data_IF_512737768927
#
_entry.id   IF_512737768927
#
_cell.length_a   1.000
_cell.length_b   1.000
_cell.length_c   1.000
_cell.angle_alpha   90.00
_cell.angle_beta   90.00
_cell.angle_gamma   90.00
#
_symmetry.space_group_name_H-M   'P 1'
#
loop_
_entity.id
_entity.type
_entity.pdbx_description
1 polymer ?
#
# COMPACT_ATOMS: atom_id res chain seq x y z
N UNK A 1 -17.43 -14.85 -32.93
CA UNK A 1 -17.06 -15.88 -31.29
C UNK A 1 -15.85 -16.13 -31.08
N UNK A 2 -15.22 -14.83 -29.92
CA UNK A 2 -14.28 -15.60 -29.45
C UNK A 2 -13.79 -14.25 -28.60
N UNK A 3 -13.35 -13.66 -27.53
CA UNK A 3 -13.62 -14.73 -26.37
C UNK A 3 -13.77 -14.03 -25.19
N UNK A 4 -14.81 -14.81 -24.52
CA UNK A 4 -14.72 -14.13 -23.11
C UNK A 4 -13.80 -14.10 -22.12
N UNK A 5 -12.61 -15.46 -22.28
CA UNK A 5 -11.43 -15.21 -21.51
C UNK A 5 -10.51 -14.18 -21.19
N UNK A 6 -10.57 -13.48 -22.72
CA UNK A 6 -9.37 -12.66 -22.61
C UNK A 6 -9.62 -11.38 -21.98
N UNK A 7 -11.11 -11.07 -21.65
CA UNK A 7 -11.60 -9.77 -20.93
C UNK A 7 -11.36 -10.38 -19.18
N UNK A 8 -11.34 -11.40 -19.16
CA UNK A 8 -11.13 -11.91 -17.63
C UNK A 8 -9.33 -11.43 -17.48
N UNK A 9 -8.60 -11.92 -18.21
CA UNK A 9 -7.17 -11.39 -17.83
C UNK A 9 -6.46 -9.41 -17.22
N UNK A 10 -7.60 -8.82 -18.49
CA UNK A 10 -7.57 -7.41 -18.26
C UNK A 10 -7.68 -7.11 -16.79
N UNK A 11 -8.81 -7.87 -16.26
CA UNK A 11 -9.11 -7.18 -14.80
C UNK A 11 -8.31 -7.64 -13.35
N UNK A 12 -7.09 -8.17 -13.69
CA UNK A 12 -6.47 -8.24 -12.26
C UNK A 12 -5.78 -7.13 -11.63
N UNK A 13 -6.04 -5.90 -12.53
CA UNK A 13 -5.29 -4.72 -11.97
C UNK A 13 -6.34 -3.89 -12.07
N UNK A 14 -7.68 -3.78 -11.51
CA UNK A 14 -8.64 -3.14 -11.00
C UNK A 14 -7.50 -2.00 -9.84
N UNK A 15 -7.05 -0.64 -9.71
CA UNK A 15 -6.26 -0.11 -9.17
C UNK A 15 -7.64 -0.48 -7.59
N UNK A 16 -6.70 -1.04 -6.84
CA UNK A 16 -7.16 -1.08 -5.24
C UNK A 16 -8.32 0.09 -4.83
N UNK A 17 -9.90 -0.41 -4.95
CA UNK A 17 -10.94 0.61 -4.27
C UNK A 17 -10.30 1.51 -3.19
N UNK A 18 -10.48 3.13 -3.88
CA UNK A 18 -10.21 4.44 -3.15
C UNK A 18 -10.40 3.83 -1.57
N UNK A 19 -8.77 3.81 -0.76
CA UNK A 19 -8.75 3.40 0.62
C UNK A 19 -9.03 4.75 1.21
N UNK A 20 -10.92 4.60 1.75
CA UNK A 20 -10.82 6.21 3.19
C UNK A 20 -9.57 6.61 3.98
N UNK A 21 -9.54 7.98 4.10
CA UNK A 21 -8.46 8.31 4.74
C UNK A 21 -8.49 8.05 5.93
N UNK A 22 -9.79 7.89 6.92
CA UNK A 22 -9.45 7.48 7.91
C UNK A 22 -8.92 5.81 7.99
N UNK A 23 -9.52 5.04 6.99
CA UNK A 23 -8.61 3.67 6.71
C UNK A 23 -7.38 3.76 6.62
N UNK A 24 -6.86 4.43 5.43
CA UNK A 24 -5.27 4.74 5.27
C UNK A 24 -4.39 5.40 6.92
N UNK A 25 -5.23 5.94 7.36
CA UNK A 25 -4.75 7.12 8.63
C UNK A 25 -4.51 6.12 9.58
N UNK A 26 -5.52 4.86 9.74
CA UNK A 26 -5.15 3.95 10.78
C UNK A 26 -4.39 2.73 10.87
N UNK A 27 -3.96 2.12 9.15
CA UNK A 27 -2.95 1.66 8.73
C UNK A 27 -1.46 2.29 8.91
N UNK A 28 -1.48 3.33 8.76
CA UNK A 28 -0.28 4.14 9.42
C UNK A 28 0.25 4.11 10.53
N UNK A 29 -0.80 4.74 11.50
CA UNK A 29 -0.56 4.38 12.94
C UNK A 29 -0.25 3.04 13.13
N UNK A 30 -0.83 1.85 12.72
CA UNK A 30 -0.54 0.63 13.18
C UNK A 30 0.70 -0.26 12.54
N UNK A 31 1.39 0.76 11.01
CA UNK A 31 2.65 0.86 10.99
C UNK A 31 3.18 0.82 11.99
N UNK A 32 3.20 1.78 12.42
CA UNK A 32 4.24 2.91 12.96
C UNK A 32 4.61 2.33 14.28
N UNK A 33 3.05 1.86 15.12
CA UNK A 33 3.23 0.90 16.25
C UNK A 33 3.73 -0.07 16.21
N UNK A 34 3.65 -1.49 15.14
CA UNK A 34 4.71 -2.17 14.93
C UNK A 34 6.66 -1.65 14.11
N UNK A 35 6.72 -0.86 14.01
CA UNK A 35 7.90 0.30 13.30
C UNK A 35 9.02 -1.11 13.93
N UNK A 36 9.41 -1.09 15.11
CA UNK A 36 10.48 -2.12 15.63
C UNK A 36 10.53 -3.39 15.06
N UNK A 37 9.28 -4.02 15.13
CA UNK A 37 9.41 -5.33 14.97
C UNK A 37 8.86 -5.36 13.22
N UNK A 38 8.68 -4.90 12.43
CA UNK A 38 9.00 -4.98 11.21
C UNK A 38 10.80 -4.44 10.99
N UNK A 39 12.08 -3.98 11.45
CA UNK A 39 12.69 -3.73 11.40
C UNK A 39 13.78 -5.20 11.75
N UNK A 40 13.39 -5.47 12.65
CA UNK A 40 13.81 -6.77 13.85
C UNK A 40 13.59 -7.95 12.32
N UNK A 41 12.50 -7.93 12.01
CA UNK A 41 11.81 -9.69 11.13
C UNK A 41 11.94 -9.41 9.73
N UNK A 42 12.69 -10.61 9.35
CA UNK A 42 12.38 -10.47 7.42
C UNK A 42 10.94 -11.16 6.98
N UNK A 43 10.29 -11.62 8.03
CA UNK A 43 9.16 -12.35 7.62
C UNK A 43 7.61 -11.56 8.22
N UNK A 44 7.60 -10.80 7.58
CA UNK A 44 6.37 -9.53 7.69
C UNK A 44 4.70 -9.64 7.37
N UNK A 45 5.00 -11.38 7.61
CA UNK A 45 3.40 -11.97 7.18
C UNK A 45 2.30 -11.52 7.83
N UNK A 46 2.68 -12.21 9.22
CA UNK A 46 1.89 -11.87 10.61
C UNK A 46 1.77 -10.70 10.97
N UNK A 47 2.68 -9.96 10.76
CA UNK A 47 2.34 -8.22 11.15
C UNK A 47 1.25 -7.47 10.20
N UNK A 48 1.82 -8.10 9.27
CA UNK A 48 0.65 -7.26 8.20
C UNK A 48 -1.41 -8.24 8.58
N UNK A 49 -1.19 -9.41 8.79
CA UNK A 49 -2.07 -9.83 9.00
C UNK A 49 -2.77 -9.37 10.82
N UNK A 50 -2.30 -9.10 11.06
CA UNK A 50 -2.26 -8.36 12.59
C UNK A 50 -2.74 -7.41 12.33
N UNK A 51 -2.21 -6.35 11.60
CA UNK A 51 -2.92 -4.87 10.95
C UNK A 51 -4.39 -5.27 10.12
N UNK A 52 -4.49 -5.35 9.48
CA UNK A 52 -5.70 -6.43 8.67
C UNK A 52 -6.69 -6.64 9.64
N UNK A 53 -6.18 -7.61 10.53
CA UNK A 53 -7.43 -7.97 11.46
C UNK A 53 -7.98 -6.59 12.53
N UNK A 54 -7.02 -5.86 12.78
CA UNK A 54 -7.13 -4.73 13.74
C UNK A 54 -8.22 -3.58 12.69
N UNK A 55 -8.05 -3.56 11.63
CA UNK A 55 -8.28 -3.08 10.62
C UNK A 55 -10.36 -3.16 10.41
N UNK A 56 -10.39 -4.97 10.24
CA UNK A 56 -12.03 -4.85 9.62
C UNK A 56 -12.37 -5.30 11.29
N UNK A 57 -11.66 -5.48 12.29
CA UNK A 57 -12.57 -5.43 13.95
C UNK A 57 -12.98 -4.05 13.76
N UNK A 58 -12.26 -3.11 13.73
CA UNK A 58 -12.77 -1.63 14.54
C UNK A 58 -13.44 -0.87 13.57
N UNK A 59 -12.96 -1.07 11.96
CA UNK A 59 -13.98 -0.07 11.69
C UNK A 59 -14.96 -0.96 10.33
N UNK A 60 -15.19 -1.95 10.51
CA UNK A 60 -16.47 -2.91 9.84
C UNK A 60 -15.99 -2.45 8.13
N UNK A 61 -14.54 -2.74 7.97
CA UNK A 61 -14.20 -2.54 6.53
C UNK A 61 -13.42 -3.95 6.05
N UNK A 62 -13.52 -4.40 4.94
CA UNK A 62 -12.81 -5.92 4.73
C UNK A 62 -11.94 -5.82 3.67
N UNK A 63 -10.44 -5.93 4.88
CA UNK A 63 -9.16 -5.88 3.98
C UNK A 63 -8.43 -7.21 4.04
N UNK A 64 -7.72 -7.23 3.65
CA UNK A 64 -6.18 -8.62 3.01
C UNK A 64 -5.07 -7.82 3.49
N UNK A 65 -4.20 -8.56 4.43
CA UNK A 65 -3.00 -8.58 4.78
C UNK A 65 -2.26 -7.70 3.71
N UNK A 66 -2.51 -8.43 2.52
CA UNK A 66 -1.80 -8.08 0.86
C UNK A 66 -2.04 -6.50 0.88
N UNK A 67 -3.06 -6.07 0.64
CA UNK A 67 -3.67 -5.12 0.64
C UNK A 67 -3.28 -3.65 1.44
N UNK A 68 -3.19 -4.10 2.77
CA UNK A 68 -2.29 -3.37 3.85
C UNK A 68 -1.32 -3.13 3.14
N UNK A 69 -0.23 -4.06 2.95
CA UNK A 69 0.98 -3.83 2.62
C UNK A 69 1.47 -3.43 1.11
N UNK A 70 0.25 -3.65 0.25
CA UNK A 70 0.35 -3.10 -1.22
C UNK A 70 0.38 -1.05 -0.76
N UNK A 71 -0.66 -0.87 -0.46
CA UNK A 71 -0.94 0.04 0.26
C UNK A 71 -0.08 1.00 0.93
N UNK A 72 0.51 0.66 1.82
CA UNK A 72 1.77 1.08 2.77
C UNK A 72 2.70 1.35 1.85
N UNK A 73 3.26 0.57 0.65
CA UNK A 73 3.98 1.14 0.26
C UNK A 73 4.18 1.84 -1.34
N UNK A 74 2.31 2.10 -1.48
CA UNK A 74 2.51 2.86 -2.32
C UNK A 74 2.50 4.64 -1.68
N UNK A 75 2.16 4.38 0.29
CA UNK A 75 1.95 5.50 0.66
C UNK A 75 3.08 6.23 1.18
N UNK A 76 4.17 5.05 1.49
CA UNK A 76 5.83 5.23 1.40
C UNK A 76 6.43 5.77 0.42
N UNK A 77 5.98 5.06 -1.08
CA UNK A 77 6.48 5.58 -2.56
C UNK A 77 6.14 7.05 -2.44
N UNK A 78 4.96 7.72 -2.14
CA UNK A 78 4.96 8.71 -2.80
C UNK A 78 5.18 9.91 -1.53
N UNK A 79 5.15 9.73 -0.36
CA UNK A 79 6.00 10.13 0.69
C UNK A 79 7.55 10.63 0.27
N UNK A 80 8.16 9.47 -0.12
CA UNK A 80 9.23 9.57 -0.16
C UNK A 80 9.79 10.76 -1.66
N UNK A 81 8.79 10.34 -2.47
CA UNK A 81 8.89 11.33 -3.65
C UNK A 81 8.80 12.60 -3.44
N UNK A 82 7.58 13.19 -2.69
CA UNK A 82 7.31 14.24 -2.46
C UNK A 82 8.52 15.27 -1.37
N UNK A 83 8.91 14.29 -0.80
CA UNK A 83 9.91 15.07 0.33
C UNK A 83 11.14 15.29 -0.62
N UNK A 84 11.52 14.23 -1.77
CA UNK A 84 12.72 14.77 -2.83
C UNK A 84 12.36 16.40 -3.17
N UNK A 85 10.78 16.05 -3.95
CA UNK A 85 10.77 17.32 -4.64
C UNK A 85 10.65 19.12 -3.81
N UNK A 86 10.04 18.63 -2.42
CA UNK A 86 10.49 19.70 -1.42
C UNK A 86 12.24 19.83 -0.75
N UNK A 87 13.04 19.14 -0.95
CA UNK A 87 14.37 19.11 -0.55
C UNK A 87 15.26 19.56 -1.71
N UNK A 88 14.68 19.55 -3.20
CA UNK A 88 15.64 20.74 -4.35
C UNK A 88 16.48 19.79 -4.67
N UNK A 89 16.55 18.07 -4.75
CA UNK A 89 17.23 17.02 -4.38
C UNK A 89 17.94 17.25 -6.42
N UNK A 90 19.20 17.50 -6.55
CA UNK A 90 19.18 17.87 -7.84
C UNK A 90 19.48 16.33 -8.84
N UNK A 91 19.34 15.10 -7.90
CA UNK A 91 20.02 14.05 -8.49
C UNK A 91 18.29 13.57 -8.30
N UNK A 92 17.38 13.97 -8.11
CA UNK A 92 16.02 13.85 -8.24
C UNK A 92 15.84 12.93 -10.19
N UNK A 93 16.29 13.30 -11.03
CA UNK A 93 16.29 13.14 -12.51
C UNK A 93 16.50 11.72 -12.47
N UNK A 94 16.83 10.77 -11.83
CA UNK A 94 17.08 9.08 -12.04
C UNK A 94 15.95 8.25 -11.72
N UNK A 95 14.55 8.57 -11.68
CA UNK A 95 13.36 7.97 -11.04
C UNK A 95 12.14 8.36 -11.89
N UNK A 96 12.40 7.81 -12.76
CA UNK A 96 11.03 7.82 -13.76
C UNK A 96 9.90 7.85 -13.05
N UNK A 97 8.77 8.94 -13.01
CA UNK A 97 7.71 9.33 -12.64
C UNK A 97 6.63 8.37 -13.59
N UNK A 98 6.71 7.31 -13.62
CA UNK A 98 5.34 6.30 -13.27
C UNK A 98 4.33 5.91 -12.51
N UNK A 99 3.68 6.97 -12.59
CA UNK A 99 2.30 7.01 -12.33
C UNK A 99 1.86 5.30 -12.68
N UNK A 100 1.31 4.44 -11.96
CA UNK A 100 0.72 3.00 -12.19
C UNK A 100 -0.78 3.34 -12.91
N UNK A 101 -0.37 3.58 -14.20
CA UNK A 101 -2.00 3.24 -14.72
C UNK A 101 -2.06 2.07 -15.07
#
# INVERSE_FOLDING_TARGET
MANNQVIQILNLHKPVAEWPDDIALILIKQRRRYHQLFEDNTHHSDLWTRIANYICHHHQYEISARQCQVKWYFLKRGYENLKRLLSRDPDADGYELRSPN
#
